data_IF_126770497328
#
_entry.id   IF_126770497328
#
_cell.length_a   1.000
_cell.length_b   1.000
_cell.length_c   1.000
_cell.angle_alpha   90.00
_cell.angle_beta   90.00
_cell.angle_gamma   90.00
#
_symmetry.space_group_name_H-M   'P 1'
#
loop_
_entity.id
_entity.type
_entity.pdbx_description
1 polymer ?
#
# COMPACT_ATOMS: atom_id res chain seq x y z
N UNK A 1 45.69 -25.89 24.73
CA UNK A 1 44.28 -26.13 25.25
C UNK A 1 43.89 -24.57 24.24
N UNK A 2 43.19 -25.36 22.85
CA UNK A 2 42.43 -24.21 22.26
C UNK A 2 40.67 -24.33 22.93
N UNK A 3 40.27 -22.73 23.31
CA UNK A 3 39.16 -23.24 23.85
C UNK A 3 37.95 -22.82 21.82
N UNK A 4 36.91 -23.59 22.52
CA UNK A 4 36.10 -23.68 21.76
C UNK A 4 35.13 -22.88 21.78
N UNK A 5 34.50 -22.10 20.37
CA UNK A 5 33.52 -20.88 20.18
C UNK A 5 32.05 -21.14 20.48
N UNK A 6 31.78 -20.85 21.60
CA UNK A 6 30.52 -21.00 22.52
C UNK A 6 29.15 -20.89 21.05
N UNK A 7 28.17 -21.82 20.97
CA UNK A 7 27.06 -22.19 20.37
C UNK A 7 26.23 -20.50 20.69
N UNK A 8 26.43 -19.99 19.95
CA UNK A 8 24.80 -18.93 19.87
C UNK A 8 23.88 -19.57 19.62
N UNK A 9 22.64 -20.30 20.50
CA UNK A 9 21.59 -21.06 19.99
C UNK A 9 20.56 -19.23 20.06
N UNK A 10 20.52 -19.35 18.91
CA UNK A 10 19.19 -17.76 18.05
C UNK A 10 18.01 -18.79 18.30
N UNK A 11 17.47 -18.78 19.20
CA UNK A 11 15.86 -19.88 19.21
C UNK A 11 15.05 -18.60 19.39
N UNK A 12 15.03 -17.52 18.90
CA UNK A 12 13.85 -16.55 18.90
C UNK A 12 14.05 -16.05 17.57
N UNK A 13 12.54 -16.71 17.11
CA UNK A 13 12.14 -15.98 15.75
C UNK A 13 10.97 -17.37 15.16
N UNK A 14 11.12 -18.68 14.95
CA UNK A 14 10.42 -19.59 14.42
C UNK A 14 8.68 -19.34 14.58
N UNK A 15 8.06 -18.90 16.09
CA UNK A 15 6.90 -18.88 15.52
C UNK A 15 6.53 -18.14 15.26
N UNK A 16 7.17 -16.69 15.30
CA UNK A 16 6.16 -15.42 14.71
C UNK A 16 6.76 -15.30 13.66
N UNK A 17 7.82 -15.96 12.67
CA UNK A 17 7.72 -15.77 11.44
C UNK A 17 7.00 -16.49 11.04
N UNK A 18 6.57 -17.85 11.13
CA UNK A 18 5.23 -18.27 10.85
C UNK A 18 3.83 -17.67 10.67
N UNK A 19 3.65 -16.48 11.46
CA UNK A 19 2.55 -15.60 11.10
C UNK A 19 2.56 -15.08 10.71
N UNK A 20 3.87 -14.62 10.55
CA UNK A 20 4.41 -13.54 9.24
C UNK A 20 3.49 -13.88 8.02
N UNK A 21 4.47 -15.13 7.51
CA UNK A 21 3.66 -15.97 6.50
C UNK A 21 3.03 -16.07 6.35
N UNK A 22 1.94 -16.59 7.01
CA UNK A 22 0.17 -17.09 6.79
C UNK A 22 -0.34 -15.91 6.86
N UNK A 23 -0.14 -14.51 7.23
CA UNK A 23 -0.85 -13.29 6.60
C UNK A 23 -0.41 -12.95 5.28
N UNK A 24 0.92 -13.16 5.05
CA UNK A 24 1.12 -12.54 3.56
C UNK A 24 0.63 -13.57 2.57
N UNK A 25 0.74 -15.01 2.90
CA UNK A 25 -0.08 -15.71 2.03
C UNK A 25 -1.87 -15.78 1.81
N UNK A 26 -2.31 -15.75 3.19
CA UNK A 26 -3.48 -14.98 2.64
C UNK A 26 -4.31 -13.77 2.70
N UNK A 27 -3.02 -12.92 2.34
CA UNK A 27 -2.70 -11.65 1.31
C UNK A 27 -2.95 -11.47 -0.02
N UNK A 28 -2.42 -12.55 -0.63
CA UNK A 28 -1.79 -13.15 -1.61
C UNK A 28 -3.30 -13.89 -2.53
N UNK A 29 -3.62 -14.79 -1.55
CA UNK A 29 -4.98 -15.56 -1.88
C UNK A 29 -6.03 -14.73 -2.20
N UNK A 30 -6.20 -13.63 -1.92
CA UNK A 30 -7.50 -12.75 -2.23
C UNK A 30 -6.64 -11.42 -2.40
N UNK A 31 -5.70 -11.57 -3.26
CA UNK A 31 -5.60 -10.48 -4.30
C UNK A 31 -6.04 -10.34 -5.14
N UNK A 32 -5.99 -9.03 -5.50
CA UNK A 32 -6.38 -8.14 -7.04
C UNK A 32 -5.69 -8.68 -8.16
N UNK A 33 -5.92 -9.17 -9.45
CA UNK A 33 -4.94 -9.75 -10.14
C UNK A 33 -5.37 -8.89 -11.48
N UNK A 34 -3.90 -7.99 -12.33
CA UNK A 34 -4.02 -7.58 -13.24
C UNK A 34 -2.93 -7.78 -14.21
N UNK A 35 -3.15 -7.24 -15.19
CA UNK A 35 -2.44 -8.26 -16.53
C UNK A 35 -1.31 -7.41 -16.78
N UNK A 36 -0.06 -8.44 -16.59
CA UNK A 36 0.98 -7.75 -17.05
C UNK A 36 1.99 -8.36 -18.29
N UNK A 37 2.14 -7.38 -19.24
CA UNK A 37 2.73 -7.51 -21.11
C UNK A 37 3.38 -6.42 -21.06
N UNK A 38 3.96 -6.62 -22.46
CA UNK A 38 4.57 -5.32 -23.00
C UNK A 38 4.16 -3.98 -23.11
N UNK A 39 2.88 -4.30 -23.55
CA UNK A 39 1.68 -2.84 -23.22
C UNK A 39 1.39 -2.08 -22.42
N UNK A 40 1.63 -2.78 -20.96
CA UNK A 40 1.36 -2.69 -19.40
C UNK A 40 2.06 -1.38 -19.20
N UNK A 41 1.50 -0.46 -18.95
CA UNK A 41 2.03 1.27 -18.36
C UNK A 41 1.31 0.99 -16.86
N UNK A 42 2.45 0.42 -15.53
CA UNK A 42 1.76 1.05 -14.39
C UNK A 42 2.62 2.15 -13.89
N UNK A 43 1.99 2.97 -12.73
CA UNK A 43 2.71 3.78 -12.10
C UNK A 43 1.97 3.24 -10.80
N UNK A 44 3.41 3.47 -9.75
CA UNK A 44 3.12 2.61 -8.66
C UNK A 44 3.58 3.97 -7.29
N UNK A 45 2.90 4.13 -6.50
CA UNK A 45 2.98 5.21 -5.44
C UNK A 45 2.67 4.76 -4.16
N UNK A 46 2.81 4.58 -2.96
CA UNK A 46 3.17 4.48 -1.94
C UNK A 46 2.88 5.44 -0.39
N UNK A 47 2.34 5.57 0.48
CA UNK A 47 2.87 6.03 1.57
C UNK A 47 2.54 7.75 1.55
N UNK A 48 1.53 7.84 1.23
CA UNK A 48 1.38 9.54 0.75
C UNK A 48 1.06 10.47 1.95
N UNK A 49 0.26 9.26 2.73
CA UNK A 49 -0.46 9.87 4.36
C UNK A 49 -1.14 11.34 4.23
N UNK A 50 -1.57 11.20 3.60
CA UNK A 50 -2.91 12.80 2.92
C UNK A 50 -3.64 13.00 4.80
N UNK A 51 -3.50 13.75 5.20
CA UNK A 51 -4.18 14.59 5.88
C UNK A 51 -5.44 15.80 5.62
N UNK A 52 -5.75 16.06 6.88
CA UNK A 52 -6.91 17.41 6.51
C UNK A 52 -6.24 18.64 6.49
N UNK A 53 -4.86 18.93 5.87
CA UNK A 53 -4.45 20.49 5.85
C UNK A 53 -3.72 20.52 7.17
N UNK A 54 -3.21 20.05 8.01
CA UNK A 54 -2.93 20.45 9.32
C UNK A 54 -1.17 19.70 9.02
N UNK A 55 -0.46 20.01 10.54
CA UNK A 55 0.30 19.88 10.90
C UNK A 55 0.85 18.02 10.59
N UNK A 56 -0.28 17.27 10.78
CA UNK A 56 -0.49 15.58 11.09
C UNK A 56 -0.85 15.58 9.64
N UNK A 57 -0.51 16.49 8.37
CA UNK A 57 -0.44 15.83 7.10
C UNK A 57 0.83 16.09 6.22
N UNK A 58 1.22 14.70 5.98
CA UNK A 58 2.41 14.71 6.13
C UNK A 58 2.44 14.64 3.95
N UNK A 59 1.44 14.63 3.63
CA UNK A 59 1.32 14.70 1.99
C UNK A 59 1.42 16.33 1.29
N UNK A 60 1.29 17.24 2.50
CA UNK A 60 1.21 18.57 1.68
C UNK A 60 2.40 19.27 1.35
N UNK A 61 3.72 18.91 1.73
CA UNK A 61 5.22 19.67 1.51
C UNK A 61 5.18 18.79 -0.32
N UNK A 62 4.50 17.70 -0.72
CA UNK A 62 4.52 16.59 -2.14
C UNK A 62 3.34 16.99 -2.39
N UNK A 63 2.23 17.53 -2.31
CA UNK A 63 0.89 17.72 -2.76
C UNK A 63 1.39 18.09 -4.57
N UNK A 64 1.50 19.33 -4.43
CA UNK A 64 1.91 19.86 -5.97
C UNK A 64 2.65 19.44 -6.74
N UNK A 65 3.53 18.51 -6.30
CA UNK A 65 4.55 17.71 -7.24
C UNK A 65 3.97 16.44 -7.18
N UNK A 66 2.87 15.91 -6.53
CA UNK A 66 2.00 14.77 -6.66
C UNK A 66 0.90 14.63 -7.90
N UNK A 67 0.48 15.90 -7.65
CA UNK A 67 -0.38 16.43 -8.62
C UNK A 67 0.05 16.30 -10.62
N UNK A 68 1.34 17.13 -10.34
CA UNK A 68 1.99 17.52 -11.50
C UNK A 68 2.59 15.95 -11.94
N UNK A 69 2.79 15.13 -11.25
CA UNK A 69 3.23 13.82 -11.40
C UNK A 69 2.08 13.09 -11.83
N UNK A 70 1.07 13.04 -11.32
CA UNK A 70 -0.54 12.41 -11.60
C UNK A 70 -0.84 12.78 -12.49
N UNK A 71 -1.21 14.71 -13.22
CA UNK A 71 -1.31 14.88 -14.96
C UNK A 71 -0.24 14.25 -15.58
N UNK A 72 0.72 13.81 -15.42
CA UNK A 72 1.26 13.47 -16.83
C UNK A 72 0.99 12.28 -16.90
N UNK A 73 1.39 11.28 -15.78
CA UNK A 73 0.69 9.66 -15.95
C UNK A 73 -0.50 9.55 -16.44
N UNK A 74 -1.52 10.24 -15.96
CA UNK A 74 -2.55 10.06 -16.57
C UNK A 74 -2.75 10.31 -18.02
N UNK A 75 -2.38 11.95 -18.22
CA UNK A 75 -2.02 11.90 -20.07
C UNK A 75 -1.61 10.67 -20.64
N UNK A 76 -1.04 10.13 -20.34
CA UNK A 76 0.30 9.20 -20.76
C UNK A 76 -1.21 7.83 -21.05
N UNK A 77 -1.87 7.40 -20.15
CA UNK A 77 -2.46 6.43 -19.93
C UNK A 77 -2.06 5.43 -19.25
N UNK A 78 -1.25 6.05 -18.11
CA UNK A 78 -0.94 4.85 -17.46
C UNK A 78 -2.16 4.42 -16.11
N UNK A 79 -2.16 3.12 -15.65
CA UNK A 79 -2.74 2.70 -14.57
C UNK A 79 -1.98 3.15 -13.71
N UNK A 80 -2.32 3.67 -12.60
CA UNK A 80 -2.15 3.65 -11.00
C UNK A 80 -2.69 3.01 -10.00
N UNK A 81 -1.62 2.49 -9.65
CA UNK A 81 -1.61 2.00 -8.44
C UNK A 81 -0.79 2.97 -7.22
N UNK A 82 -1.86 2.49 -6.17
CA UNK A 82 -1.69 2.89 -4.68
C UNK A 82 -1.46 2.20 -3.48
N UNK A 83 -0.60 1.95 -3.43
CA UNK A 83 0.25 0.62 -2.43
C UNK A 83 0.10 1.06 -0.96
N UNK A 84 -1.14 1.13 -0.31
CA UNK A 84 -1.30 1.75 1.51
C UNK A 84 -0.61 2.91 1.60
N UNK A 85 -1.22 3.33 2.98
CA UNK A 85 -1.07 4.50 3.64
C UNK A 85 -1.23 5.79 2.68
N UNK A 86 -2.58 5.68 1.72
CA UNK A 86 -2.81 7.40 0.84
C UNK A 86 -3.39 7.69 1.68
N UNK A 87 -4.17 7.42 2.75
CA UNK A 87 -4.76 8.93 4.13
C UNK A 87 -4.51 8.32 5.16
N UNK A 88 -3.97 9.16 5.64
CA UNK A 88 -3.61 9.75 7.36
C UNK A 88 -4.89 9.27 8.07
N UNK A 89 -5.28 7.90 8.57
CA UNK A 89 -6.92 7.84 9.19
C UNK A 89 -5.80 7.61 10.49
N UNK A 90 -4.62 7.65 11.48
CA UNK A 90 -4.36 7.36 12.62
C UNK A 90 -4.82 8.60 13.10
N UNK A 91 -3.95 9.58 12.76
CA UNK A 91 -4.17 11.10 13.13
C UNK A 91 -4.99 11.64 12.97
N UNK A 92 -5.84 11.35 11.32
CA UNK A 92 -6.93 12.14 11.37
C UNK A 92 -7.95 11.17 11.19
N UNK A 93 -9.24 10.86 11.91
CA UNK A 93 -10.24 10.34 11.70
C UNK A 93 -11.29 10.66 10.85
N UNK A 94 -11.47 11.67 10.03
CA UNK A 94 -12.65 11.94 9.14
C UNK A 94 -12.41 12.27 7.67
N UNK A 95 -12.87 10.98 7.00
CA UNK A 95 -12.28 10.72 5.12
C UNK A 95 -12.78 12.16 5.03
N UNK A 96 -14.02 12.17 5.01
CA UNK A 96 -14.62 13.65 4.36
C UNK A 96 -13.77 15.13 4.30
N UNK A 97 -13.23 15.37 5.49
CA UNK A 97 -11.93 16.40 5.84
C UNK A 97 -10.66 16.35 4.33
N UNK A 98 -10.40 14.80 4.71
CA UNK A 98 -9.00 14.96 4.28
C UNK A 98 -9.62 14.44 2.27
N UNK A 99 -10.75 14.26 1.65
CA UNK A 99 -11.06 14.15 0.49
C UNK A 99 -11.26 15.64 0.26
N UNK A 100 -11.85 16.74 0.90
CA UNK A 100 -12.16 17.84 0.71
C UNK A 100 -10.70 18.75 0.94
N UNK A 101 -9.86 18.56 1.77
CA UNK A 101 -8.47 19.69 2.06
C UNK A 101 -7.67 19.22 0.19
N UNK A 102 -7.66 17.36 0.31
CA UNK A 102 -6.91 17.45 -1.22
C UNK A 102 -7.83 17.15 -2.14
N UNK A 103 -9.14 17.73 -2.94
CA UNK A 103 -9.97 17.63 -3.47
C UNK A 103 -9.52 17.23 -5.03
N UNK A 104 -8.53 18.17 -5.56
CA UNK A 104 -8.07 17.66 -6.89
C UNK A 104 -7.19 16.56 -6.89
N UNK A 105 -6.85 16.10 -5.79
CA UNK A 105 -6.37 14.60 -5.98
C UNK A 105 -7.32 13.61 -5.79
N UNK A 106 -8.56 13.53 -5.36
CA UNK A 106 -9.58 13.10 -5.70
C UNK A 106 -10.72 13.10 -6.84
N UNK A 107 -10.22 14.32 -7.43
CA UNK A 107 -11.30 14.60 -8.85
C UNK A 107 -9.97 14.05 -9.38
N UNK A 108 -8.77 13.58 -9.69
CA UNK A 108 -7.96 12.66 -10.64
C UNK A 108 -8.84 11.31 -10.59
N UNK A 109 -8.29 10.52 -9.19
CA UNK A 109 -8.77 9.46 -8.28
C UNK A 109 -10.22 9.24 -9.57
N UNK A 110 -11.16 9.88 -9.28
CA UNK A 110 -12.51 9.50 -9.82
C UNK A 110 -12.32 9.92 -11.30
N UNK A 111 -11.47 10.63 -12.02
CA UNK A 111 -11.13 10.30 -13.75
C UNK A 111 -10.49 9.03 -14.03
N UNK A 112 -9.46 8.57 -13.06
CA UNK A 112 -9.10 7.34 -12.90
C UNK A 112 -10.00 6.20 -13.24
N UNK A 113 -10.80 6.17 -12.03
CA UNK A 113 -11.62 5.63 -11.31
C UNK A 113 -13.04 4.92 -12.91
N UNK A 114 -12.99 6.04 -13.47
CA UNK A 114 -14.05 6.23 -14.56
C UNK A 114 -13.66 5.77 -15.67
N UNK A 115 -12.17 5.32 -16.25
CA UNK A 115 -11.60 4.61 -16.89
C UNK A 115 -11.26 3.13 -16.59
N UNK A 116 -11.98 2.84 -15.45
CA UNK A 116 -10.47 1.66 -15.14
C UNK A 116 -9.47 1.32 -14.52
N UNK A 117 -8.51 2.48 -14.19
CA UNK A 117 -7.26 2.71 -14.59
C UNK A 117 -6.61 3.26 -13.26
N UNK A 118 -7.32 2.27 -12.46
CA UNK A 118 -6.58 2.57 -10.86
C UNK A 118 -7.02 1.73 -10.02
N UNK A 119 -6.30 1.09 -9.45
CA UNK A 119 -6.00 0.32 -7.95
C UNK A 119 -5.58 0.79 -6.54
N UNK A 120 -6.38 0.51 -5.86
CA UNK A 120 -5.23 0.60 -4.14
C UNK A 120 -5.36 0.45 -3.52
N UNK A 121 -4.72 -0.43 -2.80
CA UNK A 121 -4.35 -1.10 -1.47
C UNK A 121 -5.12 -0.64 0.07
N UNK A 122 -4.74 -0.76 0.55
CA UNK A 122 -4.81 -0.66 2.15
C UNK A 122 -3.62 -0.85 2.68
N UNK A 123 -3.07 0.03 3.68
CA UNK A 123 -2.07 -0.18 4.45
C UNK A 123 -2.41 0.09 6.05
N UNK A 124 -1.49 0.31 6.82
CA UNK A 124 -1.65 0.02 8.39
C UNK A 124 -2.44 1.48 8.72
N UNK A 125 -2.34 2.69 8.41
CA UNK A 125 -2.79 4.06 8.67
C UNK A 125 -3.83 4.47 8.05
N UNK A 126 -4.57 3.36 7.04
CA UNK A 126 -6.06 3.41 6.75
C UNK A 126 -6.65 2.27 6.56
N UNK A 127 -5.90 1.55 7.92
CA UNK A 127 -6.84 -0.09 7.89
C UNK A 127 -8.27 -0.46 7.84
N UNK A 128 -9.10 1.59 8.20
CA UNK A 128 -10.51 1.43 7.88
C UNK A 128 -11.18 0.98 6.61
N UNK A 129 -10.38 1.33 5.67
CA UNK A 129 -10.50 0.94 4.51
C UNK A 129 -10.72 -0.30 4.03
N UNK A 130 -9.86 -1.38 5.06
CA UNK A 130 -10.03 -2.78 4.63
C UNK A 130 -11.17 -3.26 4.20
N UNK A 131 -12.79 -2.76 4.35
CA UNK A 131 -13.60 -3.68 3.83
C UNK A 131 -13.81 -3.18 2.28
N UNK A 132 -13.46 -1.79 1.58
CA UNK A 132 -13.51 -1.77 0.11
C UNK A 132 -12.58 -1.34 -0.73
N UNK A 133 -11.19 -1.52 0.05
CA UNK A 133 -10.06 -1.99 -0.57
C UNK A 133 -9.17 -3.45 -0.51
N UNK A 134 -8.93 -3.84 -1.44
CA UNK A 134 -8.20 -4.79 -1.54
C UNK A 134 -6.82 -5.15 -0.66
N UNK A 135 -6.28 -5.80 -0.22
CA UNK A 135 -4.67 -5.98 0.76
C UNK A 135 -3.57 -6.10 -0.05
N UNK A 136 -3.86 -6.87 -1.54
CA UNK A 136 -3.00 -7.13 -2.10
C UNK A 136 -3.12 -7.06 -3.63
N UNK A 137 -1.73 -6.95 -4.35
CA UNK A 137 -2.24 -6.81 -5.87
C UNK A 137 -1.28 -7.81 -6.38
N UNK A 138 -1.55 -8.56 -7.33
CA UNK A 138 -0.74 -9.24 -8.04
C UNK A 138 -1.03 -9.19 -9.79
N UNK A 139 0.21 -8.76 -10.05
CA UNK A 139 0.54 -8.61 -11.83
C UNK A 139 0.79 -9.74 -12.52
N UNK A 140 0.20 -10.30 -13.20
CA UNK A 140 -0.07 -11.53 -13.85
C UNK A 140 1.00 -11.59 -14.99
N UNK A 141 1.66 -11.82 -15.34
CA UNK A 141 2.65 -12.44 -16.68
C UNK A 141 1.99 -12.86 -17.70
N UNK A 142 1.52 -11.81 -18.63
CA UNK A 142 0.85 -12.87 -19.60
C UNK A 142 1.84 -13.23 -20.43
N UNK A 143 3.39 -13.43 -20.45
CA UNK A 143 4.50 -13.61 -21.64
C UNK A 143 5.37 -14.46 -20.97
N UNK A 144 4.69 -15.31 -20.04
CA UNK A 144 5.21 -16.31 -19.20
C UNK A 144 6.91 -16.23 -18.45
N UNK A 145 6.38 -15.00 -17.93
CA UNK A 145 7.55 -14.55 -16.83
C UNK A 145 7.21 -14.69 -15.69
N UNK A 146 7.85 -14.32 -14.58
CA UNK A 146 7.68 -14.21 -13.49
C UNK A 146 6.38 -13.27 -13.02
N UNK A 147 5.26 -13.42 -12.24
CA UNK A 147 4.43 -12.54 -11.69
C UNK A 147 5.38 -11.57 -10.34
N UNK A 148 4.39 -10.24 -10.50
CA UNK A 148 5.01 -9.38 -9.27
C UNK A 148 3.90 -9.41 -7.99
N UNK A 149 3.90 -9.50 -7.04
CA UNK A 149 3.26 -9.52 -5.68
C UNK A 149 3.66 -8.42 -5.43
N UNK A 150 2.16 -7.47 -5.13
CA UNK A 150 2.81 -6.30 -4.57
C UNK A 150 1.81 -6.24 -2.91
N UNK A 151 2.62 -5.87 -1.56
CA UNK A 151 1.67 -5.77 -0.33
C UNK A 151 2.08 -4.79 0.22
N UNK A 152 1.80 -3.96 1.07
CA UNK A 152 2.00 -2.68 2.01
C UNK A 152 3.17 -3.21 2.87
N UNK A 153 3.04 -4.24 2.91
CA UNK A 153 4.50 -4.63 4.13
C UNK A 153 3.71 -4.89 5.66
N UNK A 154 2.86 -4.20 5.94
CA UNK A 154 2.17 -4.34 7.39
C UNK A 154 1.37 -5.46 7.67
N UNK A 155 1.25 -6.66 6.63
CA UNK A 155 1.11 -8.03 7.65
C UNK A 155 2.58 -8.71 7.85
N UNK A 156 3.53 -8.35 7.70
CA UNK A 156 4.56 -9.09 8.43
C UNK A 156 4.71 -8.62 9.71
N UNK A 157 4.48 -7.02 10.39
CA UNK A 157 4.42 -6.96 11.51
C UNK A 157 2.55 -7.24 12.22
N UNK A 158 2.87 -7.86 13.78
CA UNK A 158 1.62 -8.73 14.58
C UNK A 158 0.92 -7.33 14.73
N UNK A 159 1.41 -6.01 15.24
CA UNK A 159 0.96 -4.94 15.94
C UNK A 159 0.18 -4.11 15.04
N UNK A 160 1.00 -3.91 13.72
CA UNK A 160 0.27 -3.28 12.96
C UNK A 160 -0.47 -3.86 11.86
N UNK A 161 -0.63 -5.32 12.23
CA UNK A 161 -1.54 -6.34 11.60
C UNK A 161 -3.12 -6.67 11.92
N UNK A 162 -2.57 -7.16 12.81
CA UNK A 162 -3.39 -8.03 14.27
C UNK A 162 -4.09 -7.00 15.18
N UNK A 163 -3.39 -6.55 15.62
CA UNK A 163 -3.68 -5.76 16.82
C UNK A 163 -3.52 -3.72 16.05
N UNK A 164 -3.84 -3.47 15.19
CA UNK A 164 -3.72 -2.32 14.35
C UNK A 164 -4.99 -1.20 15.55
N UNK A 165 -5.90 -1.71 16.10
CA UNK A 165 -6.16 -1.26 16.65
C UNK A 165 -5.98 -0.34 18.44
N UNK A 166 -4.90 -0.98 18.76
CA UNK A 166 -4.31 -0.90 19.57
C UNK A 166 -2.66 -0.47 19.46
N UNK A 167 -2.53 -0.45 18.38
CA UNK A 167 -1.13 0.92 17.80
C UNK A 167 -1.62 2.11 17.75
N UNK A 168 -2.46 2.20 18.18
CA UNK A 168 -3.20 3.73 17.22
C UNK A 168 -3.66 4.24 18.24
#
# INVERSE_FOLDING_TARGET
RAAEPGKRTDHVGVGENMGCYRRIDRALEHALHLPLGTGSRYVVISDCHRGEGTTNDNFLKNAYLYEAAMEHYIKRGFFYLELGDGEELWENRCMDRIVHYHETVYEMFACLQSRNAMCRIYGNHNMELRKILPEAIILDNCEGGRDVCMIHGHQADFFNSVCWRLSR
#
